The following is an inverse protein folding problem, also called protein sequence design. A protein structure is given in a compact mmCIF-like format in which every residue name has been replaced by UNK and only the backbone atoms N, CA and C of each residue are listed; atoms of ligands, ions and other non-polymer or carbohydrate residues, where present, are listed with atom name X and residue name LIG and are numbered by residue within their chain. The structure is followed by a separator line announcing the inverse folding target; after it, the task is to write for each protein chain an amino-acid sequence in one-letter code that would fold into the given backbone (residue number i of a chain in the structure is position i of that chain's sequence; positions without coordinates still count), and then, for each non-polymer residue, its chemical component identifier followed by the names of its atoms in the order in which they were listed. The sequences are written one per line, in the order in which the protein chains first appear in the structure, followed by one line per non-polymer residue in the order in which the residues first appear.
data_IF_800510059737
#
_entry.id   IF_800510059737
#
_cell.length_a   1.000
_cell.length_b   1.000
_cell.length_c   1.000
_cell.angle_alpha   90.00
_cell.angle_beta   90.00
_cell.angle_gamma   90.00
#
_symmetry.space_group_name_H-M   'P 1'
#
loop_
_entity.id
_entity.type
_entity.pdbx_description
1 polymer ?
#
# COMPACT_ATOMS: atom_id res chain seq x y z
N UNK A 1 -7.45 10.36 6.65
CA UNK A 1 -7.66 9.60 8.42
C UNK A 1 -6.57 8.64 8.34
N UNK A 2 -6.95 7.60 7.99
CA UNK A 2 -5.96 6.33 8.29
C UNK A 2 -4.77 6.73 8.31
N UNK A 3 -4.05 7.42 7.15
CA UNK A 3 -2.58 7.57 7.38
C UNK A 3 -2.14 8.19 8.36
N UNK A 4 -3.03 9.17 9.15
CA UNK A 4 -2.64 9.70 10.22
C UNK A 4 -2.68 9.37 11.42
N UNK A 5 -3.46 8.06 11.85
CA UNK A 5 -3.48 7.57 12.59
C UNK A 5 -2.24 6.43 12.75
N UNK A 6 -1.97 5.67 11.36
CA UNK A 6 -0.94 4.63 11.14
C UNK A 6 0.61 5.51 11.76
N UNK A 7 0.27 6.95 11.46
CA UNK A 7 1.77 7.55 11.13
C UNK A 7 1.83 7.83 12.63
N UNK A 8 0.87 8.41 13.67
CA UNK A 8 1.04 8.06 15.05
C UNK A 8 1.18 7.53 15.74
N UNK A 9 0.84 5.97 15.52
CA UNK A 9 1.10 4.87 16.19
C UNK A 9 2.27 4.88 15.65
N UNK A 10 2.85 5.04 14.62
CA UNK A 10 4.84 4.70 14.46
C UNK A 10 5.26 5.21 14.78
N UNK A 11 4.74 6.93 15.27
CA UNK A 11 5.75 7.87 16.08
C UNK A 11 5.43 7.55 17.50
N UNK A 12 4.55 6.92 17.95
CA UNK A 12 4.20 6.76 18.97
C UNK A 12 5.42 5.59 19.68
N UNK A 13 5.89 4.51 18.93
CA UNK A 13 6.41 3.30 19.12
C UNK A 13 7.71 3.83 19.27
N UNK A 14 8.26 4.50 18.24
CA UNK A 14 9.54 5.43 18.34
C UNK A 14 9.85 5.77 19.24
N UNK A 15 8.87 6.83 20.01
CA UNK A 15 9.11 7.42 21.31
C UNK A 15 9.31 6.37 22.82
N UNK A 16 8.45 5.35 22.51
CA UNK A 16 8.84 4.40 23.76
C UNK A 16 10.48 3.97 23.32
N UNK A 17 11.30 3.73 22.34
CA UNK A 17 12.61 3.45 22.21
C UNK A 17 13.53 4.53 22.56
N UNK A 18 12.71 6.02 23.09
CA UNK A 18 13.57 7.16 23.34
C UNK A 18 14.06 7.74 22.54
N UNK A 19 13.37 7.44 21.06
CA UNK A 19 13.74 8.39 19.63
C UNK A 19 12.90 9.73 19.75
N UNK A 20 13.37 10.84 19.34
CA UNK A 20 12.27 12.03 19.41
C UNK A 20 11.95 12.67 18.28
N UNK A 21 11.38 11.87 17.47
CA UNK A 21 10.75 12.49 15.53
C UNK A 21 10.18 13.56 15.71
N UNK A 22 10.66 14.27 14.81
CA UNK A 22 9.34 15.62 14.49
C UNK A 22 8.51 15.21 13.78
N UNK A 23 7.26 14.41 14.75
CA UNK A 23 6.11 13.65 14.48
C UNK A 23 5.27 14.73 13.28
N UNK A 24 5.33 16.04 14.01
CA UNK A 24 4.07 16.92 13.47
C UNK A 24 4.54 17.13 12.45
N UNK A 25 5.81 17.29 12.12
CA UNK A 25 6.26 18.14 10.69
C UNK A 25 6.14 16.79 9.45
N UNK A 26 6.40 15.51 10.11
CA UNK A 26 6.43 14.60 9.39
C UNK A 26 5.17 14.06 8.81
N UNK A 27 4.10 14.01 9.51
CA UNK A 27 3.23 13.96 9.38
C UNK A 27 2.17 15.25 8.11
N UNK A 28 2.58 16.54 8.78
CA UNK A 28 1.94 17.26 7.66
C UNK A 28 3.04 17.21 6.84
N UNK A 29 3.96 16.89 6.14
CA UNK A 29 4.92 16.46 5.11
C UNK A 29 3.86 15.33 4.05
N UNK A 30 3.53 14.18 5.45
CA UNK A 30 2.49 13.17 4.41
C UNK A 30 1.17 13.40 3.88
N UNK A 31 0.40 14.10 4.68
CA UNK A 31 -0.51 15.04 4.71
C UNK A 31 0.15 15.69 3.02
N UNK A 32 0.73 16.89 3.13
CA UNK A 32 1.25 17.34 1.55
C UNK A 32 1.56 16.41 0.50
N UNK A 33 2.19 15.22 0.58
CA UNK A 33 2.33 14.17 -0.64
C UNK A 33 0.78 13.51 -0.99
N UNK A 34 -0.05 13.24 0.02
CA UNK A 34 -1.09 13.08 -0.50
C UNK A 34 -2.22 14.07 -0.96
N UNK A 35 -2.29 15.24 -0.91
CA UNK A 35 -2.56 16.60 -1.46
C UNK A 35 -1.58 16.98 -3.08
N UNK A 36 -0.28 16.31 -2.69
CA UNK A 36 0.34 16.76 -4.46
C UNK A 36 0.14 15.25 -5.09
N UNK A 37 -0.39 14.24 -4.50
CA UNK A 37 -0.59 13.24 -5.70
C UNK A 37 -2.34 13.42 -6.21
N UNK A 38 -2.93 14.30 -5.28
CA UNK A 38 -4.28 14.34 -5.40
C UNK A 38 -4.52 15.27 -6.49
N UNK A 39 -3.19 16.40 -6.78
CA UNK A 39 -3.39 17.67 -7.67
C UNK A 39 -3.05 17.14 -8.87
N UNK A 40 -2.86 16.24 -9.28
CA UNK A 40 -2.75 15.50 -10.56
C UNK A 40 -1.58 16.49 -11.27
N UNK A 41 -0.90 17.23 -10.61
CA UNK A 41 0.57 17.87 -11.51
C UNK A 41 1.92 17.18 -11.78
N UNK A 42 2.44 17.21 -12.50
CA UNK A 42 3.19 16.56 -12.58
C UNK A 42 4.67 16.60 -12.07
N UNK A 43 5.12 15.66 -11.51
CA UNK A 43 6.76 16.04 -10.65
C UNK A 43 6.47 16.84 -9.30
N UNK A 44 4.73 17.18 -8.63
CA UNK A 44 4.93 17.84 -7.60
C UNK A 44 5.15 16.78 -6.36
N UNK A 45 4.40 15.85 -6.51
CA UNK A 45 4.78 14.70 -5.10
C UNK A 45 6.22 13.97 -5.36
N UNK A 46 6.75 13.80 -6.35
CA UNK A 46 8.24 13.40 -6.14
C UNK A 46 8.81 14.68 -5.84
N UNK A 47 8.85 15.69 -6.00
CA UNK A 47 9.47 16.65 -5.14
C UNK A 47 9.40 17.26 -3.70
N UNK A 48 7.81 16.76 -2.95
CA UNK A 48 7.14 16.82 -2.05
C UNK A 48 8.10 15.93 -1.16
N UNK A 49 8.63 14.91 -1.48
CA UNK A 49 9.50 13.94 -0.37
C UNK A 49 10.92 14.53 -0.55
N UNK A 50 11.90 15.02 -1.09
CA UNK A 50 12.60 15.93 -0.63
C UNK A 50 12.69 17.36 -0.41
N UNK A 51 11.81 18.13 -0.42
CA UNK A 51 11.03 19.22 0.06
C UNK A 51 11.12 19.09 1.89
N UNK A 52 9.63 17.74 1.88
CA UNK A 52 9.87 17.46 3.40
C UNK A 52 10.67 17.13 4.25
N UNK A 53 11.68 16.42 3.64
CA UNK A 53 12.51 16.05 4.08
C UNK A 53 13.65 16.96 4.41
N UNK A 54 14.11 18.07 3.58
CA UNK A 54 14.82 18.62 3.93
C UNK A 54 14.75 19.84 5.05
N UNK A 55 12.99 19.94 4.89
CA UNK A 55 12.41 21.14 5.99
C UNK A 55 12.42 20.39 7.75
N UNK A 56 12.47 18.30 6.94
CA UNK A 56 12.24 17.84 8.53
C UNK A 56 14.11 17.59 9.70
N UNK A 57 14.89 17.96 8.40
CA UNK A 57 16.42 17.92 8.97
C UNK A 57 16.65 19.27 9.38
N UNK A 58 16.52 20.05 8.30
CA UNK A 58 16.79 21.62 8.92
C UNK A 58 15.94 22.09 10.60
N UNK A 59 15.19 21.85 10.68
CA UNK A 59 14.09 21.70 11.86
C UNK A 59 14.84 21.18 13.35
N UNK A 60 15.26 19.69 12.69
CA UNK A 60 15.60 19.12 13.43
C UNK A 60 17.25 19.37 14.31
N UNK A 61 18.07 20.08 13.07
CA UNK A 61 19.13 20.53 13.61
C UNK A 61 18.91 22.08 14.51
N UNK A 62 17.98 22.56 14.34
CA UNK A 62 17.99 24.23 14.65
C UNK A 62 16.85 23.93 16.21
N UNK A 63 16.43 22.51 16.46
CA UNK A 63 15.44 22.21 17.54
C UNK A 63 16.36 22.68 18.77
N UNK A 64 16.18 23.66 19.76
CA UNK A 64 16.70 24.21 20.56
C UNK A 64 15.84 23.79 21.76
N UNK A 65 15.35 22.30 22.18
CA UNK A 65 13.70 22.19 23.00
C UNK A 65 14.68 21.47 24.41
N UNK A 66 14.86 22.20 25.36
CA UNK A 66 14.88 22.09 26.85
C UNK A 66 14.67 20.88 27.00
N UNK A 67 13.72 20.71 26.55
CA UNK A 67 12.97 18.96 27.46
C UNK A 67 14.15 17.68 26.45
N UNK A 68 14.37 18.00 25.22
CA UNK A 68 14.51 16.47 24.76
C UNK A 68 16.16 16.62 24.54
N UNK A 69 16.50 15.46 24.65
CA UNK A 69 17.87 15.51 24.23
C UNK A 69 18.37 15.55 22.86
N UNK A 70 19.92 15.31 22.89
CA UNK A 70 20.46 16.22 21.53
C UNK A 70 20.04 15.28 20.51
N UNK A 71 19.65 15.97 19.53
CA UNK A 71 19.63 15.13 17.93
C UNK A 71 20.27 13.36 17.74
N UNK A 72 19.62 13.06 17.62
CA UNK A 72 20.06 11.52 17.43
C UNK A 72 20.10 10.83 15.69
N UNK A 73 21.16 10.19 14.76
CA UNK A 73 20.82 10.11 13.87
C UNK A 73 19.59 9.28 13.35
N UNK A 74 19.47 8.51 14.57
CA UNK A 74 18.12 7.62 15.01
C UNK A 74 16.82 8.48 14.34
N UNK A 75 16.87 10.10 15.03
CA UNK A 75 15.72 10.88 15.04
C UNK A 75 14.81 11.30 13.59
N UNK A 76 16.35 11.18 12.66
CA UNK A 76 16.15 11.91 11.69
C UNK A 76 15.97 10.34 10.98
N UNK A 77 16.09 9.73 10.77
CA UNK A 77 16.02 8.29 9.91
C UNK A 77 15.01 7.93 10.06
N UNK A 78 14.43 7.96 11.80
CA UNK A 78 13.34 7.54 11.79
C UNK A 78 11.74 9.03 11.11
N UNK A 79 12.19 10.15 11.13
CA UNK A 79 11.32 10.76 10.34
C UNK A 79 11.57 10.73 9.63
N UNK A 80 12.52 10.24 8.58
CA UNK A 80 12.19 9.94 6.81
C UNK A 80 12.06 8.81 7.03
N UNK A 81 11.83 7.58 7.61
CA UNK A 81 11.55 6.87 7.56
C UNK A 81 9.86 6.53 7.48
N UNK A 82 9.77 7.64 9.01
CA UNK A 82 7.60 7.85 8.64
C UNK A 82 7.21 8.09 7.61
N UNK A 83 7.63 9.46 6.85
CA UNK A 83 7.69 9.88 5.79
C UNK A 83 7.37 9.15 4.42
N UNK A 84 8.37 8.83 4.41
CA UNK A 84 8.60 7.88 3.18
C UNK A 84 7.26 6.36 3.26
N UNK A 85 7.82 6.32 4.32
CA UNK A 85 7.53 4.74 4.51
C UNK A 85 5.62 4.93 4.62
N UNK A 86 4.86 5.96 5.40
CA UNK A 86 3.49 6.15 5.60
C UNK A 86 2.65 7.61 4.93
N UNK A 87 3.72 7.75 4.38
CA UNK A 87 3.29 9.26 3.18
C UNK A 87 3.66 9.11 1.75
N UNK A 88 4.63 8.65 1.64
CA UNK A 88 5.16 8.60 0.40
C UNK A 88 4.67 7.71 -0.43
N UNK A 89 4.68 6.40 -0.27
CA UNK A 89 4.75 4.55 -0.63
C UNK A 89 2.97 5.07 -1.04
N UNK A 90 2.30 5.12 0.07
CA UNK A 90 0.88 4.93 0.03
C UNK A 90 0.27 6.12 -0.61
N UNK A 91 1.10 7.51 -1.43
CA UNK A 91 0.31 8.52 -1.78
C UNK A 91 -0.09 7.80 -2.98
N UNK A 92 0.60 7.00 -3.82
CA UNK A 92 0.65 6.24 -5.21
C UNK A 92 -0.49 5.35 -5.47
N UNK A 93 -1.30 5.16 -4.41
CA UNK A 93 -2.43 4.68 -4.52
C UNK A 93 -4.01 5.76 -4.75
N UNK A 94 -3.27 6.92 -4.64
CA UNK A 94 -4.30 7.97 -5.08
C UNK A 94 -4.01 8.25 -6.34
N UNK A 95 -2.70 8.03 -6.69
CA UNK A 95 -2.05 8.79 -8.12
C UNK A 95 -2.72 7.53 -9.21
N UNK A 96 -2.67 5.86 -8.54
CA UNK A 96 -3.48 4.86 -9.29
C UNK A 96 -4.65 4.83 -9.22
N UNK A 97 -5.39 5.73 -8.38
CA UNK A 97 -7.02 5.60 -8.78
C UNK A 97 -7.30 6.93 -9.50
N UNK A 98 -6.51 7.79 -9.70
CA UNK A 98 -6.73 8.63 -10.66
C UNK A 98 -6.55 8.40 -12.47
N UNK A 99 -5.79 7.22 -12.38
CA UNK A 99 -5.41 6.65 -13.85
C UNK A 99 -7.01 6.14 -14.64
N UNK A 100 -6.95 7.25 -15.85
CA UNK A 100 -8.63 7.09 -16.50
C UNK A 100 -10.04 6.34 -15.76
N UNK A 101 -10.44 7.61 -16.49
CA UNK A 101 -12.00 7.22 -16.67
C UNK A 101 -12.11 6.23 -17.32
N UNK A 102 -12.98 4.60 -16.98
CA UNK A 102 -13.67 3.48 -17.40
C UNK A 102 -15.02 4.42 -18.38
N UNK A 103 -14.84 4.13 -19.51
CA UNK A 103 -16.29 4.03 -20.67
C UNK A 103 -17.06 3.54 -19.84
N UNK A 104 -18.22 3.91 -19.12
CA UNK A 104 -19.41 3.51 -18.67
C UNK A 104 -19.47 1.65 -18.89
N UNK A 105 -19.72 1.54 -19.95
CA UNK A 105 -20.17 0.32 -20.88
C UNK A 105 -19.21 -0.96 -20.24
N UNK A 106 -17.94 -0.67 -19.92
CA UNK A 106 -16.88 -1.74 -19.57
C UNK A 106 -17.13 -2.16 -18.07
N UNK A 107 -17.62 -1.03 -17.29
CA UNK A 107 -17.90 -1.84 -16.00
C UNK A 107 -19.49 -2.98 -15.51
N UNK A 108 -20.30 -2.29 -16.40
CA UNK A 108 -21.40 -3.39 -16.36
C UNK A 108 -21.40 -4.32 -17.23
N UNK A 109 -20.45 -4.48 -18.18
CA UNK A 109 -20.03 -5.58 -19.17
C UNK A 109 -19.27 -6.70 -18.49
N UNK A 110 -18.20 -6.41 -17.24
CA UNK A 110 -17.63 -7.62 -16.62
C UNK A 110 -19.11 -8.12 -15.16
N UNK A 111 -20.25 -7.47 -15.16
CA UNK A 111 -20.91 -7.86 -13.83
C UNK A 111 -21.99 -7.92 -14.65
N UNK A 112 -22.72 -7.77 -15.61
CA UNK A 112 -23.99 -8.42 -16.75
C UNK A 112 -23.70 -8.48 -17.82
N UNK A 113 -24.15 -9.93 -18.02
CA UNK A 113 -24.37 -10.60 -19.44
C UNK A 113 -25.10 -9.77 -20.22
N UNK A 114 -24.60 -9.74 -21.61
CA UNK A 114 -25.27 -8.89 -22.79
C UNK A 114 -26.82 -9.32 -22.78
N UNK A 115 -27.54 -10.15 -22.46
CA UNK A 115 -28.48 -10.38 -22.95
C UNK A 115 -29.62 -9.64 -21.63
N UNK A 116 -28.91 -9.33 -20.22
CA UNK A 116 -29.13 -8.84 -19.81
C UNK A 116 -29.26 -7.38 -19.38
N UNK A 117 -28.04 -6.46 -20.15
CA UNK A 117 -28.08 -5.32 -20.75
C UNK A 117 -29.41 -5.08 -21.48
N UNK A 118 -29.51 -6.19 -22.83
CA UNK A 118 -30.29 -5.80 -23.72
C UNK A 118 -31.98 -5.66 -23.23
N UNK A 119 -31.82 -6.48 -22.04
CA UNK A 119 -33.58 -6.29 -21.60
C UNK A 119 -34.18 -5.28 -20.85
N UNK A 120 -33.14 -4.50 -19.85
CA UNK A 120 -34.03 -3.51 -19.21
C UNK A 120 -32.94 -2.02 -19.52
N UNK A 121 -34.76 -1.68 -20.43
CA UNK A 121 -34.40 0.23 -20.90
C UNK A 121 -34.00 1.09 -20.03
N UNK A 122 -33.67 1.43 -18.88
CA UNK A 122 -33.31 1.68 -17.66
C UNK A 122 -31.82 1.53 -17.61
N UNK A 123 -31.51 0.97 -18.29
CA UNK A 123 -30.04 0.75 -17.30
C UNK A 123 -29.00 1.48 -18.39
N UNK A 124 -30.04 1.85 -19.91
CA UNK A 124 -28.59 2.72 -20.72
C UNK A 124 -28.80 4.30 -19.85
N UNK A 125 -29.59 4.60 -19.30
CA UNK A 125 -29.65 5.69 -19.05
C UNK A 125 -29.07 6.24 -16.97
N UNK A 126 -28.92 5.44 -16.31
CA UNK A 126 -28.11 5.26 -15.17
C UNK A 126 -26.64 5.15 -15.43
N UNK A 127 -26.13 4.13 -16.03
CA UNK A 127 -24.89 4.19 -16.76
C UNK A 127 -24.30 5.37 -17.02
N UNK A 128 -25.02 6.23 -17.62
CA UNK A 128 -24.33 7.27 -18.30
C UNK A 128 -23.95 8.85 -17.17
N UNK A 129 -24.95 8.48 -15.97
CA UNK A 129 -24.50 10.12 -15.34
C UNK A 129 -23.71 9.89 -13.46
N UNK A 130 -24.11 8.48 -13.10
CA UNK A 130 -23.89 8.10 -11.47
C UNK A 130 -22.14 7.15 -11.44
N UNK A 131 -22.26 6.34 -12.47
CA UNK A 131 -21.46 5.36 -12.89
C UNK A 131 -19.98 5.79 -13.46
N UNK A 132 -20.02 7.26 -13.54
CA UNK A 132 -18.66 7.27 -14.80
C UNK A 132 -17.68 8.07 -13.66
N UNK A 133 -18.26 7.94 -12.36
CA UNK A 133 -17.63 9.21 -11.12
C UNK A 133 -16.59 8.06 -9.95
N UNK A 134 -17.40 6.60 -9.86
CA UNK A 134 -17.03 5.81 -8.69
C UNK A 134 -16.04 4.95 -9.19
N UNK A 135 -15.71 3.98 -10.10
CA UNK A 135 -14.68 3.23 -10.78
C UNK A 135 -13.56 3.99 -11.76
N UNK A 136 -12.74 4.01 -11.39
CA UNK A 136 -11.64 4.43 -12.77
C UNK A 136 -11.03 3.21 -12.78
N UNK A 137 -10.00 2.81 -13.81
CA UNK A 137 -9.33 2.31 -14.31
C UNK A 137 -8.76 1.69 -13.17
N UNK A 138 -7.81 2.78 -12.61
CA UNK A 138 -7.32 2.25 -11.36
C UNK A 138 -7.92 1.87 -10.50
N UNK A 139 -8.94 2.51 -9.90
CA UNK A 139 -9.47 1.84 -8.58
C UNK A 139 -9.78 0.10 -8.78
N UNK A 140 -10.15 -0.21 -10.52
CA UNK A 140 -10.52 -1.56 -10.58
C UNK A 140 -9.07 -2.19 -10.29
N UNK A 141 -7.66 -2.00 -10.74
CA UNK A 141 -6.55 -2.32 -10.57
C UNK A 141 -6.54 -2.75 -8.48
N UNK A 142 -6.23 -1.18 -8.11
CA UNK A 142 -6.47 -1.69 -6.89
C UNK A 142 -7.28 -2.11 -5.93
N UNK A 143 -8.90 -2.43 -6.55
CA UNK A 143 -9.30 -3.92 -6.20
C UNK A 143 -9.04 -4.71 -6.24
N UNK A 144 -7.81 -5.30 -7.46
CA UNK A 144 -7.46 -6.42 -7.52
C UNK A 144 -6.26 -6.57 -6.60
N UNK A 145 -5.43 -5.84 -6.59
CA UNK A 145 -4.14 -6.10 -5.98
C UNK A 145 -4.64 -6.32 -4.71
N UNK A 146 -5.81 -5.42 -3.93
CA UNK A 146 -5.96 -5.47 -2.50
C UNK A 146 -6.77 -7.53 -2.36
N UNK A 147 -7.31 -7.89 -3.06
CA UNK A 147 -7.93 -8.73 -3.37
C UNK A 147 -6.75 -10.18 -3.03
N UNK A 148 -5.29 -9.84 -4.00
CA UNK A 148 -4.43 -10.55 -4.58
C UNK A 148 -3.53 -10.60 -3.24
N UNK A 149 -3.48 -9.60 -2.48
CA UNK A 149 -2.56 -9.87 -1.05
C UNK A 149 -3.30 -10.38 -0.48
N UNK A 150 -4.55 -10.27 0.12
CA UNK A 150 -5.65 -11.11 0.80
C UNK A 150 -5.19 -12.32 0.90
N UNK A 151 -5.49 -12.67 -0.82
CA UNK A 151 -5.58 -14.01 -0.80
C UNK A 151 -3.73 -14.76 -0.56
N UNK A 152 -2.77 -14.18 -1.31
CA UNK A 152 -1.61 -14.64 -0.44
C UNK A 152 -1.40 -14.89 0.70
N UNK A 153 -1.96 -13.68 1.74
CA UNK A 153 -2.09 -14.32 3.37
C UNK A 153 -2.81 -15.59 3.29
N UNK A 154 -3.84 -15.92 2.75
CA UNK A 154 -4.56 -17.41 3.04
C UNK A 154 -3.78 -18.22 2.32
N UNK A 155 -3.33 -18.04 1.42
CA UNK A 155 -2.62 -18.95 0.70
C UNK A 155 -0.89 -19.23 1.59
N UNK A 156 -0.73 -17.89 2.20
CA UNK A 156 0.31 -18.33 3.18
C UNK A 156 0.31 -18.84 4.60
N UNK A 157 -1.27 -18.73 4.90
CA UNK A 157 -1.25 -19.53 6.08
C UNK A 157 -1.61 -21.11 6.08
N UNK A 158 -2.47 -21.39 4.93
CA UNK A 158 -2.74 -22.87 4.74
C UNK A 158 -1.09 -23.74 4.34
N UNK A 159 -0.75 -22.74 3.45
CA UNK A 159 0.68 -23.66 3.08
C UNK A 159 1.77 -23.90 3.85
N UNK A 160 1.97 -22.83 4.87
CA UNK A 160 2.46 -22.43 6.05
C UNK A 160 1.63 -23.48 7.08
N UNK A 161 1.16 -23.40 7.69
CA UNK A 161 0.24 -25.01 7.87
C UNK A 161 0.62 -25.94 7.65
N UNK A 162 0.39 -26.66 6.72
CA UNK A 162 0.44 -27.47 5.88
C UNK A 162 1.54 -28.23 5.54
N UNK A 163 2.50 -27.49 4.56
CA UNK A 163 4.25 -27.82 4.64
C UNK A 163 5.06 -26.84 5.33
N UNK A 164 5.38 -25.83 6.06
CA UNK A 164 5.41 -25.44 7.15
C UNK A 164 6.89 -26.18 8.04
N UNK A 165 7.96 -26.22 6.98
CA UNK A 165 9.54 -27.15 7.71
C UNK A 165 10.10 -25.45 8.00
N UNK A 166 10.62 -25.23 6.91
CA UNK A 166 11.59 -23.96 7.13
C UNK A 166 11.44 -22.52 7.26
N UNK A 167 11.78 -21.92 8.23
CA UNK A 167 11.59 -20.39 9.09
C UNK A 167 12.59 -19.52 7.86
N UNK A 168 11.89 -19.02 7.56
CA UNK A 168 11.96 -17.35 6.54
C UNK A 168 13.07 -16.32 7.32
N UNK A 169 12.96 -15.62 8.67
CA UNK A 169 13.82 -14.96 8.99
C UNK A 169 13.24 -15.18 10.51
N UNK A 170 14.50 -14.97 11.19
CA UNK A 170 14.51 -14.48 12.93
C UNK A 170 13.49 -13.75 13.43
N UNK A 171 13.38 -12.78 12.73
CA UNK A 171 12.28 -11.20 13.18
C UNK A 171 11.01 -12.21 13.35
N UNK A 172 10.69 -12.72 12.35
CA UNK A 172 8.96 -13.29 12.45
C UNK A 172 8.81 -14.81 12.46
N UNK A 173 8.78 -15.34 13.62
CA UNK A 173 9.43 -17.00 13.68
C UNK A 173 8.44 -18.02 13.16
N UNK A 174 6.89 -16.81 12.77
CA UNK A 174 6.01 -17.91 12.25
C UNK A 174 6.03 -18.03 10.63
N UNK A 175 6.94 -17.23 10.25
CA UNK A 175 7.12 -17.02 8.64
C UNK A 175 7.31 -18.39 8.57
N UNK A 176 7.10 -19.14 7.15
CA UNK A 176 8.19 -20.26 6.58
C UNK A 176 8.23 -19.98 5.16
N UNK A 177 9.51 -20.58 4.57
CA UNK A 177 9.88 -20.50 3.21
C UNK A 177 8.45 -21.28 2.32
N UNK A 178 7.44 -21.85 2.43
CA UNK A 178 7.02 -23.02 2.15
C UNK A 178 5.15 -22.28 1.76
N UNK A 179 5.37 -21.19 2.82
CA UNK A 179 4.39 -20.28 2.64
C UNK A 179 4.76 -19.17 2.58
N UNK A 180 5.97 -18.82 1.98
CA UNK A 180 6.20 -17.89 0.77
C UNK A 180 5.61 -18.43 -0.55
N UNK A 181 6.49 -19.42 -0.50
CA UNK A 181 5.78 -19.81 -1.86
C UNK A 181 4.64 -20.05 -2.15
N UNK A 182 3.66 -20.76 -1.16
CA UNK A 182 2.18 -20.90 -1.29
C UNK A 182 1.40 -19.55 -1.84
N UNK A 183 1.62 -18.57 -0.73
CA UNK A 183 1.66 -17.00 -0.72
C UNK A 183 1.90 -16.03 -2.42
N UNK A 184 2.71 -16.29 -2.51
CA UNK A 184 3.32 -15.64 -4.20
C UNK A 184 2.23 -16.74 -5.19
N UNK A 185 2.11 -18.02 -5.11
CA UNK A 185 1.17 -18.67 -6.08
C UNK A 185 -0.23 -18.13 -6.06
N UNK A 186 -0.52 -18.32 -4.79
CA UNK A 186 -1.82 -17.62 -4.22
C UNK A 186 -2.22 -15.90 -4.98
N UNK A 187 -1.15 -15.52 -4.93
CA UNK A 187 -1.15 -13.69 -5.16
C UNK A 187 -1.19 -13.79 -7.02
N UNK A 188 -0.25 -14.67 -7.48
CA UNK A 188 -0.21 -14.60 -8.91
C UNK A 188 -1.32 -15.48 -9.87
N UNK A 189 -1.85 -16.53 -8.93
CA UNK A 189 -3.28 -16.92 -9.33
C UNK A 189 -4.51 -16.10 -9.68
N UNK A 190 -4.37 -15.03 -8.39
CA UNK A 190 -5.69 -13.96 -8.48
C UNK A 190 -5.18 -13.02 -9.18
N UNK A 191 -4.18 -12.48 -9.50
CA UNK A 191 -3.73 -11.66 -10.31
C UNK A 191 -4.10 -11.62 -11.77
N UNK A 192 -3.66 -12.97 -12.54
CA UNK A 192 -3.85 -13.84 -13.54
C UNK A 192 -5.22 -13.69 -14.07
N UNK A 193 -6.12 -14.07 -13.27
CA UNK A 193 -7.56 -13.85 -13.22
C UNK A 193 -7.85 -12.43 -13.09
N UNK A 194 -7.68 -12.13 -12.53
CA UNK A 194 -7.51 -10.23 -12.85
C UNK A 194 -7.29 -9.53 -14.24
N UNK A 195 -6.25 -9.84 -14.23
CA UNK A 195 -5.74 -9.34 -15.62
C UNK A 195 -6.46 -10.18 -16.98
N UNK A 196 -7.38 -11.13 -16.43
CA UNK A 196 -7.40 -11.73 -17.78
C UNK A 196 -8.56 -11.04 -17.67
N UNK A 197 -9.42 -10.47 -17.16
CA UNK A 197 -11.00 -9.92 -16.39
C UNK A 197 -10.55 -8.59 -16.88
N UNK A 198 -9.61 -7.68 -16.39
CA UNK A 198 -9.34 -6.07 -17.02
C UNK A 198 -8.69 -6.21 -18.46
N UNK A 199 -8.44 -7.93 -19.39
CA UNK A 199 -8.13 -7.79 -20.51
C UNK A 199 -6.63 -6.98 -21.11
N UNK A 200 -6.01 -7.25 -19.98
CA UNK A 200 -4.72 -6.96 -19.59
C UNK A 200 -3.84 -7.52 -21.41
N UNK A 201 -2.63 -6.93 -21.98
CA UNK A 201 -1.79 -7.39 -23.11
C UNK A 201 -1.25 -8.91 -22.39
N UNK A 202 -1.23 -9.96 -22.96
CA UNK A 202 -0.77 -11.37 -22.19
C UNK A 202 -1.21 -11.48 -20.76
N UNK A 203 -2.30 -11.91 -20.37
CA UNK A 203 -2.86 -11.83 -19.23
C UNK A 203 -1.74 -12.41 -18.22
N UNK A 204 -1.70 -13.31 -18.81
CA UNK A 204 -0.89 -14.28 -17.92
C UNK A 204 0.16 -14.01 -17.37
N UNK A 205 1.10 -13.69 -18.14
CA UNK A 205 2.13 -13.23 -18.11
C UNK A 205 2.08 -11.70 -17.09
N UNK A 206 1.34 -10.82 -17.52
CA UNK A 206 1.34 -9.90 -17.05
C UNK A 206 0.61 -9.29 -16.08
N UNK A 207 0.07 -10.50 -15.52
CA UNK A 207 -0.42 -10.57 -14.21
C UNK A 207 0.10 -11.22 -13.25
N UNK A 208 1.10 -12.57 -13.74
CA UNK A 208 2.13 -13.27 -13.27
C UNK A 208 3.53 -12.37 -13.01
N UNK A 209 3.64 -11.42 -13.45
CA UNK A 209 4.61 -10.50 -12.88
C UNK A 209 4.11 -8.93 -11.93
N UNK A 210 3.06 -8.92 -12.10
CA UNK A 210 2.39 -8.38 -11.17
C UNK A 210 2.06 -8.76 -10.22
N UNK A 211 1.57 -10.06 -9.92
CA UNK A 211 1.12 -10.72 -8.90
C UNK A 211 2.97 -10.87 -7.81
N UNK A 212 3.65 -11.25 -8.10
CA UNK A 212 5.09 -11.49 -8.01
C UNK A 212 5.41 -10.50 -7.29
N UNK A 213 5.65 -9.37 -7.79
CA UNK A 213 5.83 -8.16 -7.46
C UNK A 213 4.93 -7.36 -6.31
N UNK A 214 3.78 -7.85 -6.71
CA UNK A 214 2.43 -7.11 -5.19
C UNK A 214 2.99 -8.56 -3.59
N UNK A 215 3.01 -9.68 -4.11
CA UNK A 215 3.56 -10.57 -2.86
C UNK A 215 4.56 -10.38 -2.59
N UNK A 216 5.64 -9.98 -3.13
CA UNK A 216 6.86 -9.50 -2.79
C UNK A 216 7.28 -8.27 -1.80
N UNK A 217 6.27 -7.42 -2.16
CA UNK A 217 6.19 -6.13 -1.54
C UNK A 217 5.51 -5.89 -0.48
N UNK A 218 4.43 -6.84 -0.65
CA UNK A 218 3.35 -7.23 0.63
C UNK A 218 4.31 -7.46 2.13
N UNK A 219 5.26 -8.87 1.84
CA UNK A 219 6.02 -9.19 2.73
C UNK A 219 7.15 -8.51 2.86
N UNK A 220 7.63 -7.45 2.13
CA UNK A 220 8.57 -6.82 2.77
C UNK A 220 7.32 -5.92 3.70
N UNK A 221 6.49 -5.31 3.84
CA UNK A 221 5.97 -4.40 4.43
C UNK A 221 5.59 -4.57 5.60
N UNK A 222 4.75 -6.19 5.53
CA UNK A 222 4.60 -6.98 7.07
C UNK A 222 6.13 -7.61 7.98
N UNK A 223 7.48 -7.47 6.88
CA UNK A 223 8.61 -7.59 8.11
C UNK A 223 9.04 -6.54 8.08
N UNK A 224 8.63 -5.19 7.19
CA UNK A 224 9.69 -3.98 7.87
C UNK A 224 8.48 -3.65 9.66
N UNK A 225 6.99 -3.49 9.77
CA UNK A 225 6.11 -3.47 10.59
C UNK A 225 6.51 -4.88 11.68
N UNK A 226 7.12 -5.84 11.52
CA UNK A 226 7.44 -6.59 12.48
C UNK A 226 8.67 -6.57 12.96
N UNK A 227 9.97 -5.91 11.86
CA UNK A 227 11.03 -4.95 12.78
C UNK A 227 10.66 -4.08 13.75
N UNK A 228 9.77 -2.62 13.35
CA UNK A 228 9.60 -1.82 13.74
C UNK A 228 9.39 -2.40 15.36
N UNK A 229 7.91 -3.15 15.49
CA UNK A 229 7.90 -3.61 16.69
C UNK A 229 8.48 -4.41 17.50
N UNK A 230 9.84 -5.31 17.04
CA UNK A 230 10.57 -5.65 18.29
C UNK A 230 11.59 -5.08 18.36
N UNK A 231 11.94 -3.81 17.80
CA UNK A 231 12.93 -2.76 17.82
C UNK A 231 12.00 -2.16 18.88
N UNK A 232 11.06 -2.00 18.55
CA UNK A 232 9.91 -1.36 20.00
C UNK A 232 9.69 -1.67 21.45
N UNK A 233 9.86 -3.71 21.33
CA UNK A 233 9.77 -3.90 22.69
C UNK A 233 8.42 -4.62 22.57
N UNK A 234 7.00 -4.09 21.86
CA UNK A 234 5.92 -4.14 21.74
C UNK A 234 5.67 -5.21 20.71
N UNK A 235 4.35 -5.85 21.00
CA UNK A 235 4.05 -6.82 20.33
C UNK A 235 2.43 -5.91 19.28
N UNK A 236 2.33 -4.93 19.21
CA UNK A 236 0.87 -4.66 18.58
C UNK A 236 1.21 -3.18 18.68
N UNK A 237 1.07 -2.43 17.29
CA UNK A 237 1.14 -0.76 17.04
C UNK A 237 0.55 0.18 18.22
N UNK A 238 -0.71 -0.13 18.12
CA UNK A 238 -1.50 0.50 19.21
C UNK A 238 -2.97 -0.44 19.75
N UNK A 239 -3.73 0.10 20.51
CA UNK A 239 -4.80 -0.32 21.01
C UNK A 239 -6.46 0.33 20.32
N UNK A 240 -5.92 0.93 18.75
CA UNK A 240 -7.46 1.47 18.32
C UNK A 240 -8.44 0.92 18.07
N UNK A 241 -8.23 -0.71 17.23
CA UNK A 241 -9.29 -1.98 17.59
C UNK A 241 -9.36 -2.85 18.33
N UNK A 242 -10.20 -2.46 19.56
CA UNK A 242 -9.97 -3.29 20.73
C UNK A 242 -10.09 -5.04 20.06
N UNK A 243 -8.74 -5.84 20.89
CA UNK A 243 -8.88 -6.70 20.22
C UNK A 243 -8.01 -7.52 19.30
N UNK A 244 -7.81 -6.53 18.58
CA UNK A 244 -7.05 -6.93 16.66
C UNK A 244 -5.78 -5.54 16.66
N UNK A 245 -5.25 -4.99 17.50
CA UNK A 245 -3.96 -4.24 17.44
C UNK A 245 -4.07 -3.02 16.84
N UNK A 246 -3.08 -2.51 16.30
CA UNK A 246 -3.25 -1.40 15.76
C UNK A 246 -3.44 -1.11 14.61
N UNK A 247 -3.94 -0.02 13.72
CA UNK A 247 -4.08 0.51 12.41
C UNK A 247 -3.03 -0.26 11.63
N UNK A 248 -1.77 0.17 11.94
CA UNK A 248 -0.67 -0.23 11.34
C UNK A 248 -0.43 -1.99 10.86
N UNK A 249 -1.03 -2.53 12.11
CA UNK A 249 -0.93 -3.64 12.01
C UNK A 249 -1.89 -4.45 10.71
N UNK A 250 -2.69 -3.45 10.41
CA UNK A 250 -4.15 -4.15 9.41
C UNK A 250 -3.53 -3.68 7.93
N UNK A 251 -2.79 -2.09 7.68
CA UNK A 251 -2.02 -1.96 6.66
C UNK A 251 -0.63 -2.16 6.07
N UNK A 252 -0.16 -2.82 7.21
CA UNK A 252 1.33 -3.12 6.65
C UNK A 252 1.94 -3.79 5.57
N UNK A 253 1.40 -4.75 5.16
CA UNK A 253 1.42 -5.38 3.99
C UNK A 253 1.11 -4.76 2.46
N UNK A 254 0.29 -3.70 2.94
CA UNK A 254 -0.83 -2.57 1.91
C UNK A 254 0.03 -1.01 1.79
N UNK A 255 1.51 -1.03 2.46
CA UNK A 255 2.23 0.09 2.32
C UNK A 255 3.04 0.01 0.96
N UNK A 256 3.69 -0.83 0.95
CA UNK A 256 5.07 -0.65 0.21
C UNK A 256 4.70 -0.96 -1.19
N UNK A 257 3.20 -1.77 -1.50
CA UNK A 257 2.96 -2.01 -2.98
C UNK A 257 2.49 -1.19 -3.31
N UNK A 258 1.36 -0.08 -3.18
CA UNK A 258 1.16 1.31 -4.05
C UNK A 258 2.23 1.42 -5.07
N UNK A 259 3.39 2.27 -4.59
CA UNK A 259 4.42 2.78 -5.68
C UNK A 259 4.75 1.78 -7.03
N UNK A 260 5.05 0.65 -6.49
CA UNK A 260 5.72 -0.78 -7.70
C UNK A 260 4.05 -0.56 -8.25
N UNK A 261 3.15 -0.74 -8.10
CA UNK A 261 1.98 -0.90 -8.34
C UNK A 261 1.32 0.11 -9.84
N UNK A 262 1.40 1.32 -9.08
CA UNK A 262 1.67 2.21 -10.35
C UNK A 262 2.55 2.28 -11.18
N UNK A 263 3.66 2.07 -11.27
CA UNK A 263 4.73 2.08 -11.99
C UNK A 263 4.78 0.54 -13.43
N UNK A 264 4.27 -0.27 -12.37
CA UNK A 264 4.28 -1.36 -13.44
C UNK A 264 2.88 -1.01 -14.40
N UNK A 265 1.37 -0.04 -13.92
CA UNK A 265 0.48 -0.03 -14.84
C UNK A 265 0.65 1.16 -15.81
N UNK A 266 1.21 2.03 -15.12
CA UNK A 266 1.88 3.20 -16.04
C UNK A 266 3.02 2.88 -17.29
N UNK A 267 4.01 2.20 -16.76
CA UNK A 267 5.16 2.12 -17.58
C UNK A 267 5.40 0.20 -18.26
N UNK A 268 5.11 -0.43 -17.17
CA UNK A 268 5.44 -1.66 -17.84
C UNK A 268 4.31 -2.49 -18.39
N UNK A 269 3.36 -2.08 -18.29
CA UNK A 269 1.96 -2.75 -18.72
C UNK A 269 1.86 -2.32 -20.53
N UNK A 270 1.71 -0.85 -20.72
CA UNK A 270 1.91 -0.66 -21.73
C UNK A 270 3.33 -1.06 -23.10
N UNK A 271 4.34 -1.53 -21.85
CA UNK A 271 5.41 -1.93 -22.97
C UNK A 271 5.32 -3.85 -22.98
N UNK A 272 4.47 -4.16 -22.28
CA UNK A 272 3.99 -5.37 -22.72
C UNK A 272 2.80 -5.73 -24.11
N UNK A 273 2.16 -4.09 -24.50
CA UNK A 273 0.92 -4.55 -25.63
C UNK A 273 1.54 -4.22 -26.55
#
# INVERSE_FOLDING_TARGET
WMAVVAQNEYYFMARQNGVYPTWKLGMLGSLGMYFAAASQLPGVQEAMLPLTGTVCIVYLLLRQEPSTPPTTMTDVSTTFMGIWYLGYMPSFWIRLNQMGPLPASSVLSLFVPAAARAAWPLAAVEASALGQSLFTQGAIVQWWTMISIVSADIAAYFGGKRWGKTKLISVSPNKTWEGLISGIAGCVGMMVVGASLMRWPVPLLSGALYGVMCAVMALIGDLTVSLLKRSAKVKDTGDLLPGHGGLLDRIDSFLLVPAPAYFFVKHALPALA
#
